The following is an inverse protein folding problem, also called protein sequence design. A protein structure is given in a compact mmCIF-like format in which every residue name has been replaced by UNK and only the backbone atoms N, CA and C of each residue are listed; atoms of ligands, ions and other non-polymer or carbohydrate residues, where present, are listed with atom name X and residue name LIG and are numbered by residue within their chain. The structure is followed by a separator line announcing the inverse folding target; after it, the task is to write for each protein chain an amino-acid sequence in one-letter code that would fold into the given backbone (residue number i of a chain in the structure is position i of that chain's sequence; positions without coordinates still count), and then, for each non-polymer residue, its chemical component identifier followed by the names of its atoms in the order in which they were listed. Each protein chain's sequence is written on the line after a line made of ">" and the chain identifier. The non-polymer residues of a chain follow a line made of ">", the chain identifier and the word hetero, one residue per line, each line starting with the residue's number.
data_IF_398834812610
#
_entry.id   IF_398834812610
#
_cell.length_a   1.000
_cell.length_b   1.000
_cell.length_c   1.000
_cell.angle_alpha   90.00
_cell.angle_beta   90.00
_cell.angle_gamma   90.00
#
_symmetry.space_group_name_H-M   'P 1'
#
loop_
_entity.id
_entity.type
_entity.pdbx_description
1 polymer ?
#
# COMPACT_ATOMS: atom_id res chain seq x y z
N UNK A 1 5.84 -20.84 -19.34
CA UNK A 1 5.84 -19.79 -17.58
C UNK A 1 7.01 -19.25 -17.70
N UNK A 2 6.98 -17.97 -17.53
CA UNK A 2 8.17 -17.11 -17.78
C UNK A 2 8.32 -16.67 -16.57
N UNK A 3 9.43 -16.70 -15.48
CA UNK A 3 9.71 -16.09 -14.25
C UNK A 3 10.65 -15.01 -14.32
N UNK A 4 10.00 -14.18 -13.03
CA UNK A 4 11.04 -13.32 -12.96
C UNK A 4 11.07 -13.12 -11.47
N UNK A 5 12.09 -13.24 -10.98
CA UNK A 5 12.41 -13.06 -9.42
C UNK A 5 13.22 -11.64 -9.38
N UNK A 6 12.44 -10.78 -7.83
CA UNK A 6 12.86 -9.44 -7.63
C UNK A 6 13.98 -10.00 -6.57
N UNK A 7 15.19 -10.27 -5.73
CA UNK A 7 15.09 -10.06 -4.66
C UNK A 7 14.67 -8.96 -3.46
N UNK A 8 14.71 -9.05 -2.44
CA UNK A 8 14.07 -7.95 -1.79
C UNK A 8 15.40 -7.26 -0.96
N UNK A 9 15.42 -6.22 -0.81
CA UNK A 9 16.85 -5.16 -0.52
C UNK A 9 16.25 -4.81 1.12
N UNK A 10 15.01 -5.40 1.87
CA UNK A 10 14.17 -5.20 3.38
C UNK A 10 14.00 -3.84 3.08
N UNK A 11 13.80 -3.47 2.08
CA UNK A 11 13.04 -1.54 1.95
C UNK A 11 11.86 -2.17 1.69
N UNK A 12 11.07 -2.65 2.43
CA UNK A 12 9.60 -3.36 2.37
C UNK A 12 8.51 -1.88 1.08
N UNK A 13 8.52 -1.04 1.76
CA UNK A 13 7.84 -0.07 0.62
C UNK A 13 8.78 -0.09 -0.63
N UNK A 14 9.61 0.30 -1.09
CA UNK A 14 10.37 0.04 -1.73
C UNK A 14 10.36 -1.27 -2.86
N UNK A 15 10.31 -2.25 -2.22
CA UNK A 15 10.47 -3.61 -2.82
C UNK A 15 9.09 -3.92 -3.49
N UNK A 16 7.95 -3.76 -2.21
CA UNK A 16 6.53 -3.68 -3.42
C UNK A 16 6.24 -2.86 -4.52
N UNK A 17 7.03 -1.90 -4.65
CA UNK A 17 6.65 -1.09 -5.17
C UNK A 17 7.16 -1.03 -7.05
N UNK A 18 8.24 -1.93 -6.67
CA UNK A 18 9.24 -2.15 -7.50
C UNK A 18 8.65 -3.63 -8.02
N UNK A 19 8.28 -4.19 -6.98
CA UNK A 19 7.92 -5.69 -7.71
C UNK A 19 6.11 -5.58 -8.12
N UNK A 20 5.65 -4.78 -7.83
CA UNK A 20 4.04 -3.76 -9.21
C UNK A 20 4.91 -3.29 -10.10
N UNK A 21 5.89 -2.44 -10.37
CA UNK A 21 6.05 -1.75 -11.23
C UNK A 21 6.64 -3.02 -12.14
N UNK A 22 7.56 -3.78 -11.99
CA UNK A 22 7.90 -4.71 -13.01
C UNK A 22 6.64 -5.55 -13.13
N UNK A 23 5.70 -5.66 -12.35
CA UNK A 23 4.60 -6.82 -12.54
C UNK A 23 3.49 -6.21 -13.78
N UNK A 24 3.83 -4.44 -14.13
CA UNK A 24 3.06 -3.79 -14.66
C UNK A 24 3.33 -4.28 -15.97
N UNK A 25 4.87 -3.66 -16.13
CA UNK A 25 5.89 -4.18 -17.19
C UNK A 25 5.56 -4.81 -18.17
N UNK A 26 5.60 -6.82 -17.16
CA UNK A 26 5.10 -7.80 -17.45
C UNK A 26 3.99 -8.12 -18.21
N UNK A 27 2.99 -7.60 -17.42
CA UNK A 27 1.37 -7.80 -17.86
C UNK A 27 1.25 -7.17 -19.14
N UNK A 28 1.83 -5.57 -19.54
CA UNK A 28 1.69 -4.91 -20.52
C UNK A 28 2.38 -5.57 -22.03
N UNK A 29 3.36 -6.22 -21.87
CA UNK A 29 4.33 -6.93 -22.83
C UNK A 29 3.88 -8.12 -22.99
N UNK A 30 3.01 -9.16 -22.14
CA UNK A 30 2.54 -10.32 -21.82
C UNK A 30 1.23 -10.43 -22.09
N UNK A 31 0.23 -9.61 -21.53
CA UNK A 31 -0.93 -9.25 -21.70
C UNK A 31 -1.71 -10.06 -20.05
N UNK A 32 -0.85 -10.65 -19.57
CA UNK A 32 -0.74 -11.40 -18.13
C UNK A 32 0.15 -11.10 -16.91
N UNK A 33 0.23 -10.77 -15.54
CA UNK A 33 0.65 -11.61 -14.77
C UNK A 33 0.11 -11.29 -13.34
N UNK A 34 1.21 -12.44 -12.92
CA UNK A 34 0.96 -12.58 -11.13
C UNK A 34 2.23 -12.31 -10.35
N UNK A 35 2.23 -12.13 -9.34
CA UNK A 35 3.12 -11.58 -7.73
C UNK A 35 3.02 -12.82 -7.02
N UNK A 36 3.84 -13.16 -6.24
CA UNK A 36 3.59 -14.33 -5.14
C UNK A 36 4.96 -13.80 -4.50
N UNK A 37 4.49 -13.57 -3.15
CA UNK A 37 6.33 -13.58 -2.28
C UNK A 37 6.44 -14.61 -1.83
N UNK A 38 7.58 -14.47 -2.07
CA UNK A 38 8.62 -16.26 -1.78
C UNK A 38 9.51 -15.94 -0.48
N UNK A 39 9.13 -14.77 0.52
CA UNK A 39 9.83 -14.15 1.90
C UNK A 39 10.82 -13.74 1.50
N UNK A 40 12.18 -14.03 0.77
CA UNK A 40 13.48 -12.93 0.78
C UNK A 40 13.12 -12.42 -1.25
N UNK A 41 12.40 -13.12 -1.75
CA UNK A 41 11.85 -12.14 -3.12
C UNK A 41 10.49 -12.27 -3.54
N UNK A 42 9.92 -11.66 -4.58
CA UNK A 42 8.82 -11.37 -5.05
C UNK A 42 8.99 -12.66 -6.67
N UNK A 43 8.47 -13.25 -6.67
CA UNK A 43 8.30 -14.04 -8.10
C UNK A 43 7.04 -13.75 -8.86
N UNK A 44 7.26 -13.36 -10.12
CA UNK A 44 6.59 -12.49 -11.26
C UNK A 44 6.41 -13.32 -12.43
N UNK A 45 5.14 -13.89 -12.92
CA UNK A 45 5.20 -14.70 -13.23
C UNK A 45 3.49 -14.23 -14.44
N UNK A 46 4.25 -15.14 -15.70
CA UNK A 46 3.51 -15.06 -16.95
C UNK A 46 3.14 -16.42 -17.78
N UNK A 47 2.19 -15.94 -18.42
CA UNK A 47 1.75 -17.13 -19.06
C UNK A 47 2.28 -17.29 -20.57
N UNK A 48 2.54 -15.49 -20.94
CA UNK A 48 2.75 -15.46 -22.50
C UNK A 48 4.35 -15.03 -22.72
N UNK A 49 5.05 -15.38 -23.59
CA UNK A 49 5.96 -14.93 -23.87
C UNK A 49 6.08 -12.86 -23.94
N UNK A 50 7.29 -12.10 -24.31
CA UNK A 50 7.15 -10.90 -24.28
C UNK A 50 6.88 -10.77 -25.45
N UNK A 51 6.12 -9.50 -25.69
CA UNK A 51 5.86 -8.69 -27.15
C UNK A 51 6.32 -7.23 -26.69
N UNK A 52 7.47 -7.17 -27.15
CA UNK A 52 7.91 -5.59 -27.00
C UNK A 52 7.08 -4.49 -28.28
N UNK A 53 5.87 -4.77 -28.64
CA UNK A 53 5.00 -3.68 -29.51
C UNK A 53 4.43 -3.44 -28.76
N UNK A 54 3.89 -3.27 -27.88
CA UNK A 54 3.26 -2.54 -26.47
C UNK A 54 3.88 -1.73 -25.76
N UNK A 55 5.37 -1.70 -25.95
CA UNK A 55 6.21 -0.82 -24.74
C UNK A 55 5.49 0.26 -24.68
N UNK A 56 5.33 1.11 -25.28
CA UNK A 56 5.12 2.47 -25.89
C UNK A 56 3.60 2.65 -24.94
N UNK A 57 3.09 1.69 -24.24
CA UNK A 57 1.85 1.58 -23.75
C UNK A 57 2.08 1.79 -22.05
N UNK A 58 3.16 1.72 -21.82
CA UNK A 58 3.99 1.73 -20.25
C UNK A 58 3.51 3.68 -19.94
N UNK A 59 4.13 3.59 -20.67
CA UNK A 59 3.74 5.62 -20.57
C UNK A 59 2.65 6.22 -19.93
N UNK A 60 1.16 5.27 -20.63
CA UNK A 60 0.10 5.65 -19.87
C UNK A 60 0.06 5.41 -18.78
N UNK A 61 0.74 4.80 -17.93
CA UNK A 61 0.38 4.74 -16.18
C UNK A 61 0.88 5.71 -15.65
N UNK A 62 1.90 6.54 -16.25
CA UNK A 62 2.30 7.98 -15.39
C UNK A 62 1.15 8.70 -15.71
N UNK A 63 0.36 9.07 -14.67
CA UNK A 63 -0.24 9.96 -14.08
C UNK A 63 0.24 10.93 -13.54
N UNK A 64 0.25 12.28 -14.05
CA UNK A 64 0.61 13.35 -13.71
C UNK A 64 -0.42 13.78 -12.28
N UNK A 65 -1.27 13.38 -11.92
CA UNK A 65 -1.64 14.07 -10.50
C UNK A 65 -1.04 13.17 -9.51
N UNK A 66 -1.38 11.62 -10.20
CA UNK A 66 -0.37 10.89 -8.97
C UNK A 66 1.03 10.91 -8.94
N UNK A 67 2.17 10.86 -9.89
CA UNK A 67 3.39 11.39 -10.30
C UNK A 67 3.79 12.91 -9.20
N UNK A 68 2.93 13.76 -9.23
CA UNK A 68 3.29 14.90 -8.38
C UNK A 68 3.05 14.44 -6.87
N UNK A 69 2.48 13.57 -6.61
CA UNK A 69 1.86 13.21 -5.46
C UNK A 69 3.10 11.87 -4.71
N UNK A 70 3.49 11.64 -5.60
CA UNK A 70 4.47 10.32 -5.39
C UNK A 70 5.83 11.34 -5.13
N UNK A 71 6.31 12.11 -6.08
CA UNK A 71 7.18 13.41 -5.70
C UNK A 71 7.03 14.39 -4.72
N UNK A 72 6.02 14.68 -3.91
CA UNK A 72 5.73 15.42 -2.93
C UNK A 72 6.78 16.55 -2.46
N UNK A 73 8.10 15.68 -2.45
CA UNK A 73 9.07 15.80 -1.23
C UNK A 73 9.93 17.29 -2.66
N UNK A 74 9.82 17.00 -4.10
CA UNK A 74 10.46 17.94 -4.42
C UNK A 74 9.69 18.97 -5.09
N UNK A 75 8.15 18.48 -5.62
CA UNK A 75 7.53 19.00 -6.36
C UNK A 75 7.17 20.37 -5.23
N UNK A 76 6.64 19.79 -3.58
CA UNK A 76 6.26 20.97 -2.20
C UNK A 76 4.89 21.47 -2.25
N UNK A 77 4.17 21.13 -3.85
CA UNK A 77 2.58 21.05 -3.82
C UNK A 77 2.18 20.54 -4.50
N UNK A 78 0.79 19.70 -4.58
CA UNK A 78 -0.45 19.46 -5.40
C UNK A 78 -0.88 20.02 -6.52
N UNK A 79 -1.22 21.07 -6.11
CA UNK A 79 -2.22 22.76 -6.71
C UNK A 79 -1.38 23.47 -7.79
N UNK A 80 0.19 23.01 -7.84
CA UNK A 80 0.94 23.92 -8.52
C UNK A 80 1.28 23.08 -10.57
N UNK A 81 1.79 23.75 -10.65
CA UNK A 81 2.22 23.17 -12.46
C UNK A 81 3.02 21.58 -11.97
N UNK A 82 3.58 21.11 -12.60
CA UNK A 82 4.80 20.14 -12.55
C UNK A 82 5.96 20.68 -12.33
N UNK A 83 6.82 20.70 -11.36
CA UNK A 83 8.11 21.28 -11.66
C UNK A 83 9.14 20.80 -12.69
N UNK A 84 10.05 21.29 -12.82
CA UNK A 84 11.06 21.22 -13.64
C UNK A 84 11.90 19.67 -13.40
N UNK A 85 12.08 19.48 -12.09
CA UNK A 85 12.60 18.03 -11.50
C UNK A 85 11.99 17.08 -11.83
N UNK A 86 10.57 17.21 -11.44
CA UNK A 86 9.13 15.75 -11.46
C UNK A 86 9.43 15.59 -13.32
N UNK A 87 9.27 16.70 -14.11
CA UNK A 87 9.15 16.58 -15.26
C UNK A 87 10.58 16.03 -16.09
N UNK A 88 11.62 16.31 -15.56
CA UNK A 88 13.00 15.40 -15.47
C UNK A 88 13.28 13.74 -14.99
N UNK A 89 12.36 13.51 -13.62
CA UNK A 89 12.25 12.14 -13.25
C UNK A 89 11.75 11.40 -14.10
N UNK A 90 10.26 12.35 -14.95
CA UNK A 90 9.34 11.68 -15.38
C UNK A 90 10.13 11.10 -16.64
N UNK A 91 10.64 11.93 -17.27
CA UNK A 91 11.15 11.68 -18.65
C UNK A 91 12.55 10.58 -18.51
N UNK A 92 13.40 10.56 -17.71
CA UNK A 92 14.26 9.63 -17.58
C UNK A 92 13.80 8.30 -17.43
N UNK A 93 12.48 8.17 -16.35
CA UNK A 93 11.74 6.81 -15.56
C UNK A 93 11.26 6.60 -17.59
N UNK A 94 10.48 7.11 -18.08
CA UNK A 94 10.12 7.21 -19.28
C UNK A 94 10.94 5.98 -20.51
N UNK A 95 12.14 7.52 -20.60
CA UNK A 95 13.18 6.91 -21.47
C UNK A 95 13.52 5.20 -20.80
N UNK A 96 13.68 5.38 -19.86
CA UNK A 96 14.14 3.62 -19.09
C UNK A 96 13.53 2.68 -19.75
N UNK A 97 11.79 3.15 -19.35
CA UNK A 97 10.85 1.92 -19.45
C UNK A 97 10.24 1.72 -20.92
N UNK A 98 10.47 2.60 -21.45
CA UNK A 98 9.56 2.62 -22.97
C UNK A 98 10.64 2.57 -24.12
N UNK A 99 12.16 2.48 -23.79
CA UNK A 99 13.33 2.28 -24.83
C UNK A 99 13.01 0.48 -24.39
N UNK A 100 13.13 -0.46 -25.66
CA UNK A 100 13.58 -1.27 -26.31
C UNK A 100 14.57 -2.23 -26.16
N UNK A 101 15.83 -1.65 -25.87
CA UNK A 101 16.62 -2.45 -25.88
C UNK A 101 17.21 -2.16 -24.14
N UNK A 102 16.73 -0.67 -23.88
CA UNK A 102 16.61 -1.01 -22.37
C UNK A 102 16.15 -1.68 -21.80
N UNK A 103 14.93 -1.54 -22.09
CA UNK A 103 13.69 -2.85 -21.29
C UNK A 103 14.24 -4.41 -21.25
N UNK A 104 14.47 -4.77 -22.48
CA UNK A 104 14.83 -6.33 -22.90
C UNK A 104 16.47 -6.47 -21.77
N UNK A 105 16.39 -5.55 -21.46
CA UNK A 105 18.27 -5.73 -20.78
C UNK A 105 17.68 -5.64 -18.87
N UNK A 106 16.95 -4.38 -18.67
CA UNK A 106 15.75 -4.96 -17.65
C UNK A 106 15.20 -6.06 -17.25
N UNK A 107 14.76 -6.89 -18.24
CA UNK A 107 13.28 -8.02 -18.34
C UNK A 107 14.84 -9.14 -17.92
N UNK A 108 15.96 -9.07 -18.65
CA UNK A 108 16.73 -10.17 -18.56
C UNK A 108 17.85 -10.84 -17.66
N UNK A 109 17.61 -9.36 -16.53
CA UNK A 109 18.28 -8.82 -15.52
C UNK A 109 17.38 -9.56 -14.45
N UNK A 110 15.84 -9.79 -14.44
CA UNK A 110 15.25 -11.06 -13.64
C UNK A 110 14.93 -12.03 -13.95
N UNK A 111 15.15 -12.64 -15.37
CA UNK A 111 15.43 -13.91 -15.27
C UNK A 111 15.97 -15.03 -14.23
N UNK A 112 16.36 -14.57 -13.78
CA UNK A 112 17.69 -15.39 -12.36
C UNK A 112 17.22 -14.47 -11.44
N UNK A 113 17.42 -15.43 -10.37
CA UNK A 113 17.73 -14.77 -8.79
C UNK A 113 19.25 -13.81 -8.73
N UNK A 114 18.93 -12.61 -8.67
CA UNK A 114 20.29 -11.76 -8.89
C UNK A 114 19.96 -11.62 -7.15
N UNK A 115 21.11 -11.14 -6.29
CA UNK A 115 21.20 -10.27 -5.20
C UNK A 115 20.29 -8.83 -5.79
N UNK A 116 20.24 -8.63 -3.92
CA UNK A 116 19.21 -7.34 -3.69
C UNK A 116 19.95 -5.95 -4.46
N UNK A 117 19.31 -5.06 -4.91
CA UNK A 117 19.32 -3.88 -5.09
C UNK A 117 20.39 -3.00 -4.12
N UNK A 118 21.39 -3.22 -4.49
CA UNK A 118 22.88 -2.11 -3.65
C UNK A 118 22.64 -1.16 -3.54
N UNK A 119 22.49 -0.19 -2.40
CA UNK A 119 22.22 0.77 -1.72
C UNK A 119 23.68 1.83 -1.87
N UNK A 120 23.56 2.40 -2.34
CA UNK A 120 24.53 3.60 -2.18
C UNK A 120 25.57 3.86 -3.61
N UNK A 121 25.45 3.65 -4.96
CA UNK A 121 25.87 3.87 -5.75
C UNK A 121 25.39 4.96 -6.36
N UNK A 122 26.02 5.82 -7.27
CA UNK A 122 25.95 7.37 -8.25
C UNK A 122 24.83 6.89 -8.70
N UNK A 123 23.78 6.95 -8.33
CA UNK A 123 22.30 6.89 -9.22
C UNK A 123 21.06 7.94 -9.17
N UNK A 124 20.28 7.46 -8.79
CA UNK A 124 18.72 8.40 -8.43
C UNK A 124 19.39 8.68 -7.25
N UNK A 125 18.05 9.41 -6.20
CA UNK A 125 17.67 9.10 -5.27
C UNK A 125 16.39 8.95 -4.82
N UNK A 126 15.90 7.49 -3.79
CA UNK A 126 14.89 7.10 -3.69
C UNK A 126 14.07 8.25 -2.39
N UNK A 127 12.76 8.69 -3.10
CA UNK A 127 12.24 9.40 -2.17
C UNK A 127 11.73 8.98 -1.36
N UNK A 128 11.62 9.68 -0.07
CA UNK A 128 11.13 9.65 1.02
C UNK A 128 9.59 9.09 1.34
N UNK A 129 8.86 9.65 -0.19
CA UNK A 129 7.45 9.08 -0.28
C UNK A 129 7.58 7.60 -0.49
N UNK A 130 8.31 6.86 -1.32
CA UNK A 130 8.58 5.87 -1.95
C UNK A 130 9.05 4.79 -0.87
N UNK A 131 9.87 5.45 0.45
CA UNK A 131 10.34 4.14 1.72
C UNK A 131 10.68 5.50 2.58
N UNK A 132 10.13 5.14 3.42
CA UNK A 132 10.39 6.04 4.91
C UNK A 132 12.02 5.25 5.95
N UNK A 133 12.36 4.87 5.30
CA UNK A 133 13.65 4.36 5.63
C UNK A 133 14.91 5.16 5.16
N UNK A 134 14.11 5.85 3.92
CA UNK A 134 15.17 6.90 2.94
C UNK A 134 16.03 8.09 3.95
N UNK A 135 15.22 7.96 5.14
CA UNK A 135 15.13 9.36 5.75
C UNK A 135 15.72 8.79 6.71
N UNK A 136 16.86 10.11 7.30
CA UNK A 136 18.03 10.26 8.04
C UNK A 136 17.75 9.31 9.33
N UNK A 137 17.01 9.73 10.06
CA UNK A 137 16.45 9.39 11.45
C UNK A 137 16.43 7.92 11.69
N UNK A 138 15.08 7.62 11.00
CA UNK A 138 14.79 6.18 10.97
C UNK A 138 15.77 5.03 10.37
N UNK A 139 16.65 5.42 9.34
CA UNK A 139 17.44 4.64 8.69
C UNK A 139 18.45 4.05 9.58
N UNK A 140 18.89 4.87 10.98
CA UNK A 140 19.54 4.50 12.00
C UNK A 140 18.76 3.74 13.35
N UNK A 141 17.78 3.61 12.97
CA UNK A 141 16.89 2.67 13.50
C UNK A 141 16.86 1.76 13.20
N UNK A 142 16.62 1.13 12.06
CA UNK A 142 16.21 0.08 11.39
C UNK A 142 17.53 -0.22 10.62
N UNK A 143 18.76 0.16 10.30
CA UNK A 143 19.17 -0.03 9.51
C UNK A 143 21.11 -0.48 9.77
N UNK A 144 21.18 0.23 10.56
CA UNK A 144 23.03 0.55 10.84
C UNK A 144 23.01 1.27 12.74
N UNK A 145 23.40 -0.08 13.57
CA UNK A 145 23.87 0.39 14.35
C UNK A 145 25.09 0.31 14.77
N UNK A 146 25.51 1.20 13.15
CA UNK A 146 27.12 2.04 13.30
C UNK A 146 26.80 3.41 12.99
N UNK A 147 27.53 4.30 14.05
CA UNK A 147 28.12 5.49 13.23
C UNK A 147 28.34 6.25 12.07
N UNK A 148 27.82 6.65 11.06
CA UNK A 148 28.72 7.54 10.07
C UNK A 148 27.64 8.63 9.07
N UNK A 149 28.64 9.89 9.49
CA UNK A 149 28.27 11.29 8.79
C UNK A 149 26.94 11.63 7.95
N UNK A 150 27.06 12.67 8.70
CA UNK A 150 25.87 13.84 7.80
C UNK A 150 25.56 14.01 6.23
N UNK A 151 24.87 13.62 5.94
CA UNK A 151 24.15 14.25 4.63
C UNK A 151 23.96 13.53 3.52
N UNK A 152 23.79 12.48 3.20
CA UNK A 152 23.59 11.70 2.15
C UNK A 152 22.31 10.86 2.22
N UNK A 153 21.82 11.43 0.72
CA UNK A 153 20.25 10.60 0.10
C UNK A 153 21.24 8.92 0.20
N UNK A 154 19.90 8.25 0.07
CA UNK A 154 20.10 6.92 -0.34
C UNK A 154 19.80 7.14 -1.25
N UNK A 155 20.67 6.40 -2.57
CA UNK A 155 21.05 6.10 -4.27
C UNK A 155 20.53 4.61 -4.46
N UNK A 156 19.77 4.58 -5.16
CA UNK A 156 18.89 3.11 -6.18
C UNK A 156 19.77 3.51 -7.64
N UNK A 157 19.70 2.30 -8.39
CA UNK A 157 19.60 2.34 -9.75
C UNK A 157 18.61 3.00 -10.39
N UNK A 158 18.75 3.75 -11.74
CA UNK A 158 17.76 4.18 -12.20
C UNK A 158 16.67 3.42 -13.00
N UNK A 159 17.08 2.11 -13.05
CA UNK A 159 16.36 0.83 -13.82
C UNK A 159 15.12 0.25 -12.36
N UNK A 160 16.02 0.56 -10.82
CA UNK A 160 14.83 -0.14 -9.93
C UNK A 160 13.81 1.24 -9.74
N UNK A 161 14.60 2.39 -9.75
CA UNK A 161 14.18 3.62 -9.29
C UNK A 161 12.52 3.43 -10.27
N UNK A 162 12.74 3.22 -11.42
CA UNK A 162 12.14 3.73 -12.65
C UNK A 162 10.93 2.53 -12.61
N UNK A 163 11.11 1.38 -12.05
CA UNK A 163 10.12 0.53 -11.69
C UNK A 163 9.24 0.51 -10.69
N UNK A 164 10.46 1.30 -9.49
CA UNK A 164 9.76 1.50 -8.28
C UNK A 164 8.61 2.38 -8.32
N UNK A 165 8.94 3.66 -8.78
CA UNK A 165 7.90 4.75 -8.93
C UNK A 165 7.16 4.47 -10.31
N UNK A 166 6.86 3.65 -11.21
CA UNK A 166 5.73 3.09 -11.83
C UNK A 166 4.58 2.28 -10.99
N UNK A 167 5.23 1.86 -10.26
CA UNK A 167 4.44 0.60 -9.33
C UNK A 167 3.90 1.37 -7.98
N UNK A 168 4.47 2.32 -7.72
CA UNK A 168 4.10 3.39 -6.24
C UNK A 168 3.13 4.22 -6.84
N UNK A 169 3.19 4.35 -8.17
CA UNK A 169 1.83 5.19 -8.98
C UNK A 169 0.58 4.91 -8.92
N UNK A 170 0.76 3.39 -9.20
CA UNK A 170 -0.27 2.92 -9.82
C UNK A 170 -0.98 2.01 -8.58
N UNK A 171 -0.20 1.54 -7.20
CA UNK A 171 -0.72 1.03 -6.42
C UNK A 171 -0.26 1.26 -4.80
N UNK A 172 -0.19 2.96 -4.78
CA UNK A 172 -0.03 3.28 -3.61
C UNK A 172 -1.40 4.41 -3.48
N UNK A 173 -2.74 3.83 -2.22
CA UNK A 173 -3.25 4.71 -1.88
C UNK A 173 -2.62 5.55 -1.12
N UNK A 174 -3.22 6.76 -1.82
CA UNK A 174 -2.80 8.46 -1.23
C UNK A 174 -3.92 8.95 -0.51
N UNK A 175 -3.62 9.42 0.66
CA UNK A 175 -4.72 9.86 1.73
C UNK A 175 -4.18 11.54 1.84
N UNK A 176 -4.66 12.32 1.47
CA UNK A 176 -4.41 13.66 2.22
C UNK A 176 -5.70 14.06 3.47
N UNK A 177 -4.80 14.71 4.96
CA UNK A 177 -5.37 14.68 5.67
C UNK A 177 -4.84 15.74 6.41
N UNK A 178 -5.52 16.59 7.82
CA UNK A 178 -5.00 17.69 8.45
C UNK A 178 -3.53 17.17 8.99
N UNK A 179 -3.67 15.22 9.28
CA UNK A 179 -2.28 15.21 9.99
C UNK A 179 -1.14 14.57 9.09
N UNK A 180 -1.37 15.09 7.72
CA UNK A 180 -0.37 14.65 6.60
C UNK A 180 -1.36 13.87 5.72
N UNK A 181 0.20 13.36 4.64
CA UNK A 181 -0.45 12.27 3.35
C UNK A 181 -0.26 10.93 4.05
N UNK A 182 -1.11 10.25 3.85
CA UNK A 182 -1.21 9.03 4.16
C UNK A 182 -0.42 7.94 3.15
N UNK A 183 0.21 6.65 3.22
CA UNK A 183 0.66 6.26 1.46
C UNK A 183 0.37 5.00 2.48
N UNK A 184 -0.56 3.81 1.71
CA UNK A 184 -0.78 2.80 2.24
C UNK A 184 -0.48 1.74 0.97
N UNK A 185 0.49 0.75 0.38
CA UNK A 185 0.27 -0.38 -0.44
C UNK A 185 0.22 -1.47 0.24
N UNK A 186 -0.75 -2.84 -0.24
CA UNK A 186 -0.69 -3.64 0.01
C UNK A 186 0.42 -4.92 -0.59
N UNK A 187 0.84 -5.57 0.56
CA UNK A 187 1.48 -6.21 -0.18
C UNK A 187 1.19 -7.50 -0.97
N UNK A 188 1.68 -8.14 -1.53
CA UNK A 188 1.28 -9.33 -2.44
C UNK A 188 1.57 -10.74 -1.88
N UNK A 189 0.73 -11.56 -1.13
CA UNK A 189 0.91 -13.01 -1.17
C UNK A 189 0.87 -13.65 -2.19
N UNK A 190 0.16 -13.98 -3.12
CA UNK A 190 -0.50 -14.54 -4.19
C UNK A 190 -1.40 -13.56 -5.10
N UNK A 191 -1.02 -12.72 -6.22
CA UNK A 191 -1.80 -12.11 -6.54
C UNK A 191 -2.18 -12.06 -8.18
N UNK A 192 -3.35 -11.94 -8.97
CA UNK A 192 -3.17 -11.53 -10.01
C UNK A 192 -3.40 -10.41 -10.44
N UNK A 193 -2.47 -9.31 -11.41
CA UNK A 193 -1.83 -8.12 -11.34
C UNK A 193 -3.66 -7.53 -11.78
N UNK A 194 -4.27 -8.32 -13.05
CA UNK A 194 -5.85 -7.50 -13.03
C UNK A 194 -6.21 -7.40 -11.88
N UNK A 195 -6.91 -8.40 -11.45
CA UNK A 195 -7.51 -7.88 -9.98
C UNK A 195 -6.89 -7.07 -9.06
N UNK A 196 -5.53 -6.78 -9.06
CA UNK A 196 -5.20 -5.55 -8.03
C UNK A 196 -5.66 -4.41 -8.11
N UNK A 197 -5.23 -4.56 -9.70
CA UNK A 197 -5.51 -2.74 -10.34
C UNK A 197 -7.08 -2.68 -10.38
N UNK A 198 -8.32 -3.74 -10.51
CA UNK A 198 -9.30 -3.48 -10.22
C UNK A 198 -9.65 -3.52 -8.78
N UNK A 199 -9.47 -3.46 -7.63
CA UNK A 199 -9.40 -3.92 -6.18
C UNK A 199 -8.35 -2.06 -5.89
N UNK A 200 -8.07 -1.75 -6.61
CA UNK A 200 -7.05 -0.70 -6.50
C UNK A 200 -7.78 0.55 -6.67
N UNK A 201 -8.87 0.34 -7.77
CA UNK A 201 -9.44 1.41 -8.23
C UNK A 201 -11.16 1.18 -7.62
N UNK A 202 -11.27 0.12 -6.94
CA UNK A 202 -12.58 0.19 -6.00
C UNK A 202 -12.17 1.00 -4.60
N UNK A 203 -11.28 0.79 -4.26
CA UNK A 203 -10.48 1.26 -3.03
C UNK A 203 -10.47 2.86 -3.37
N UNK A 204 -9.73 3.24 -4.20
CA UNK A 204 -9.88 4.94 -4.57
C UNK A 204 -11.16 5.87 -4.75
N UNK A 205 -12.13 4.60 -5.24
CA UNK A 205 -13.94 5.50 -4.82
C UNK A 205 -14.18 4.95 -3.83
N UNK A 206 -13.93 4.12 -2.85
CA UNK A 206 -14.48 4.11 -1.17
C UNK A 206 -14.07 4.42 -0.55
N UNK A 207 -12.75 4.86 -0.39
CA UNK A 207 -11.97 5.66 0.57
C UNK A 207 -11.75 6.95 0.27
N UNK A 208 -12.89 7.79 -0.10
CA UNK A 208 -12.73 9.05 -0.49
C UNK A 208 -11.41 9.86 -0.11
N UNK A 209 -11.76 9.78 1.02
CA UNK A 209 -11.18 11.34 2.08
C UNK A 209 -10.08 9.89 3.30
N UNK A 210 -9.28 10.64 4.22
CA UNK A 210 -8.71 9.97 5.04
C UNK A 210 -9.29 10.65 6.28
N UNK A 211 -9.85 9.33 7.11
CA UNK A 211 -10.84 9.21 8.24
C UNK A 211 -10.38 10.26 9.55
N UNK A 212 -11.42 11.34 9.95
CA UNK A 212 -11.47 12.79 10.65
C UNK A 212 -10.24 12.09 12.44
N UNK A 213 -10.30 10.83 12.47
CA UNK A 213 -9.57 10.40 14.22
C UNK A 213 -8.78 10.17 13.66
N UNK A 214 -7.50 10.19 12.47
CA UNK A 214 -6.20 9.94 12.66
C UNK A 214 -5.95 8.94 11.32
N UNK A 215 -4.49 8.80 11.21
CA UNK A 215 -3.87 7.98 10.22
C UNK A 215 -4.50 6.36 10.27
N UNK A 216 -4.12 6.25 11.63
CA UNK A 216 -4.75 4.72 11.75
C UNK A 216 -6.06 3.85 11.52
N UNK A 217 -7.18 5.02 12.03
CA UNK A 217 -8.07 4.89 11.82
C UNK A 217 -8.58 4.66 10.16
N UNK A 218 -7.71 5.50 9.54
CA UNK A 218 -7.98 5.17 7.83
C UNK A 218 -7.30 4.40 7.14
N UNK A 219 -6.15 4.09 8.10
CA UNK A 219 -5.25 2.60 6.93
C UNK A 219 -6.16 1.59 7.66
N UNK A 220 -6.88 1.42 8.76
CA UNK A 220 -7.66 -0.34 9.14
C UNK A 220 -9.20 0.42 8.40
N UNK A 221 -9.58 1.75 7.80
CA UNK A 221 -11.02 1.79 6.54
C UNK A 221 -10.54 0.93 5.68
N UNK A 222 -9.12 1.68 4.51
CA UNK A 222 -8.54 0.76 3.89
C UNK A 222 -8.17 -0.41 3.89
N UNK A 223 -7.60 -1.36 5.14
CA UNK A 223 -7.88 -2.73 5.19
C UNK A 223 -8.79 -3.54 4.98
N UNK A 224 -10.19 -2.92 5.95
CA UNK A 224 -11.51 -3.26 5.50
C UNK A 224 -12.11 -3.67 4.21
N UNK A 225 -12.06 -2.27 3.64
CA UNK A 225 -12.13 -2.39 2.06
C UNK A 225 -11.35 -3.69 0.96
N UNK A 226 -10.26 -3.59 1.71
CA UNK A 226 -9.05 -4.09 0.67
C UNK A 226 -9.57 -5.73 0.95
N UNK A 227 -9.75 -6.14 1.81
CA UNK A 227 -10.52 -7.73 2.40
C UNK A 227 -11.92 -7.85 1.76
N UNK A 228 -12.61 -6.60 1.85
CA UNK A 228 -13.92 -6.37 1.26
C UNK A 228 -14.08 -7.07 -0.44
N UNK A 229 -12.96 -6.21 -0.78
CA UNK A 229 -12.85 -5.99 -2.44
C UNK A 229 -12.43 -7.72 -2.78
N UNK A 230 -11.33 -8.15 -1.86
CA UNK A 230 -10.70 -9.40 -1.80
C UNK A 230 -11.69 -10.61 -1.88
N UNK A 231 -13.05 -10.59 -1.13
CA UNK A 231 -14.29 -11.65 -1.60
C UNK A 231 -14.95 -11.89 -2.17
N UNK A 232 -14.95 -10.05 -3.01
CA UNK A 232 -16.04 -10.34 -3.86
C UNK A 232 -14.91 -10.35 -5.38
N UNK A 233 -13.85 -10.79 -5.65
CA UNK A 233 -12.98 -11.01 -6.82
C UNK A 233 -13.90 -12.71 -7.13
N UNK A 234 -14.08 -13.13 -8.61
CA UNK A 234 -14.74 -14.17 -8.39
C UNK A 234 -13.99 -15.31 -8.96
N UNK A 235 -12.55 -14.70 -9.90
CA UNK A 235 -11.83 -15.65 -10.67
C UNK A 235 -10.89 -16.48 -10.24
N UNK A 236 -10.60 -16.63 -8.86
CA UNK A 236 -9.50 -17.34 -8.15
C UNK A 236 -10.10 -18.26 -6.90
N UNK A 237 -11.25 -18.16 -6.45
CA UNK A 237 -11.71 -18.79 -5.37
C UNK A 237 -11.70 -18.07 -3.78
N UNK A 238 -12.37 -18.41 -2.95
CA UNK A 238 -12.01 -17.31 -1.65
C UNK A 238 -10.56 -17.30 -1.41
N UNK A 239 -10.47 -15.47 -1.65
CA UNK A 239 -9.10 -14.78 -1.15
C UNK A 239 -8.23 -14.46 -2.49
N UNK A 240 -8.75 -14.71 -3.48
CA UNK A 240 -7.49 -14.68 -5.03
C UNK A 240 -8.16 -13.21 -5.65
N UNK A 241 -6.93 -11.72 -5.49
CA UNK A 241 -6.11 -12.37 -5.05
C UNK A 241 -5.80 -12.22 -3.44
N UNK A 242 -4.77 -12.63 -2.50
CA UNK A 242 -4.21 -13.12 -1.60
C UNK A 242 -2.90 -11.76 -1.29
N UNK A 243 -3.16 -10.48 -0.21
CA UNK A 243 -2.42 -9.78 0.20
C UNK A 243 -2.33 -10.51 1.53
N UNK A 244 -0.80 -9.73 2.00
CA UNK A 244 -0.59 -10.69 3.43
C UNK A 244 -0.82 -9.51 4.23
N UNK A 245 -0.50 -7.83 4.31
CA UNK A 245 -0.34 -6.75 4.84
C UNK A 245 -0.36 -5.45 4.12
N UNK A 246 -1.24 -4.42 4.88
CA UNK A 246 -0.69 -3.03 4.87
C UNK A 246 0.84 -2.48 4.97
N UNK A 247 1.64 -2.22 3.94
CA UNK A 247 3.04 -1.24 4.21
C UNK A 247 2.44 -0.05 4.29
N UNK A 248 2.35 0.77 5.35
CA UNK A 248 2.26 2.51 5.22
C UNK A 248 3.43 3.27 5.57
N UNK A 249 2.92 4.72 4.91
CA UNK A 249 3.92 5.70 5.34
C UNK A 249 3.34 6.88 5.26
N UNK A 250 3.30 7.87 6.72
CA UNK A 250 2.75 8.72 6.86
C UNK A 250 3.71 10.34 6.74
N UNK A 251 3.36 11.49 5.99
CA UNK A 251 4.18 12.31 6.09
C UNK A 251 3.79 13.58 6.74
N UNK A 252 4.39 14.08 7.58
CA UNK A 252 3.75 15.70 7.61
C UNK A 252 4.53 16.72 6.95
N UNK A 253 3.53 17.66 7.17
CA UNK A 253 4.13 19.18 6.23
C UNK A 253 4.46 19.66 7.42
N UNK A 254 6.03 20.31 7.39
CA UNK A 254 7.09 21.28 8.08
C UNK A 254 6.89 22.63 7.50
N UNK A 255 6.37 23.63 7.52
CA UNK A 255 6.42 24.76 7.10
C UNK A 255 6.26 24.59 5.23
N UNK A 256 7.15 24.15 3.86
CA UNK A 256 6.78 24.12 2.85
C UNK A 256 7.60 22.79 2.72
N UNK A 257 8.04 22.19 3.56
CA UNK A 257 8.60 20.57 3.13
C UNK A 257 7.93 19.81 3.49
N UNK A 258 7.67 18.45 2.98
CA UNK A 258 7.36 17.22 3.60
C UNK A 258 8.10 16.29 4.08
N UNK A 259 8.00 16.20 5.53
CA UNK A 259 8.68 15.10 6.37
C UNK A 259 8.18 13.74 6.73
N UNK A 260 8.66 12.72 6.79
CA UNK A 260 8.57 11.84 7.61
C UNK A 260 8.19 11.48 8.58
N UNK A 261 6.72 11.40 9.06
CA UNK A 261 5.99 11.12 10.48
C UNK A 261 6.16 9.93 11.56
N UNK A 262 5.43 8.96 10.88
CA UNK A 262 5.31 7.33 10.98
C UNK A 262 5.30 6.60 9.76
N UNK A 263 5.40 4.97 9.84
CA UNK A 263 5.07 4.14 9.05
C UNK A 263 4.77 2.80 9.82
N UNK A 264 4.85 1.91 9.16
CA UNK A 264 4.70 0.66 9.64
C UNK A 264 4.13 -0.35 8.44
N UNK A 265 3.79 -1.77 8.96
CA UNK A 265 2.94 -2.87 8.60
C UNK A 265 1.53 -2.98 9.52
N UNK A 266 0.59 -2.98 8.43
CA UNK A 266 -0.72 -3.05 9.06
C UNK A 266 -1.21 -4.63 8.87
N UNK A 267 -1.24 -5.60 10.16
CA UNK A 267 -1.35 -6.97 9.83
C UNK A 267 -3.03 -6.85 9.32
N UNK A 268 -3.10 -8.15 7.97
CA UNK A 268 -4.62 -8.40 7.70
C UNK A 268 -4.82 -9.92 8.43
N UNK A 269 -4.17 -10.39 9.11
CA UNK A 269 -4.69 -12.10 9.22
C UNK A 269 -6.16 -12.14 10.11
N UNK A 270 -5.82 -11.54 11.10
CA UNK A 270 -7.40 -11.17 11.47
C UNK A 270 -8.55 -10.76 10.66
N UNK A 271 -8.75 -10.14 9.67
CA UNK A 271 -9.66 -9.54 8.65
C UNK A 271 -9.70 -10.67 7.99
N UNK A 272 -8.91 -11.45 7.35
CA UNK A 272 -8.58 -13.01 6.97
C UNK A 272 -9.07 -13.70 7.76
N UNK A 273 -8.85 -14.04 8.73
CA UNK A 273 -10.04 -15.20 9.44
C UNK A 273 -11.85 -14.74 10.16
N UNK A 274 -11.79 -13.34 9.85
CA UNK A 274 -13.37 -12.83 10.23
C UNK A 274 -13.54 -13.21 8.17
N UNK A 275 -13.10 -12.90 7.44
CA UNK A 275 -13.86 -12.86 5.73
C UNK A 275 -13.55 -14.60 5.50
N UNK A 276 -13.40 -15.30 6.17
CA UNK A 276 -13.03 -17.03 5.83
C UNK A 276 -14.52 -17.34 6.46
N UNK A 277 -15.06 -16.77 7.60
CA UNK A 277 -16.58 -16.96 8.29
C UNK A 277 -17.41 -16.97 7.13
N UNK A 278 -18.70 -17.73 7.59
CA UNK A 278 -20.09 -17.62 6.90
C UNK A 278 -20.56 -15.95 7.68
N UNK A 279 -20.04 -15.68 8.49
CA UNK A 279 -20.70 -13.69 9.14
C UNK A 279 -19.47 -12.44 8.26
N UNK A 280 -18.74 -13.29 7.39
CA UNK A 280 -17.84 -12.30 6.94
C UNK A 280 -18.43 -10.70 6.53
N UNK A 281 -19.13 -10.98 5.48
CA UNK A 281 -20.32 -9.87 5.11
C UNK A 281 -20.96 -8.83 5.97
N UNK A 282 -21.42 -9.61 6.68
CA UNK A 282 -22.16 -8.90 7.90
C UNK A 282 -21.29 -7.99 8.72
N UNK A 283 -20.49 -8.62 9.14
CA UNK A 283 -19.07 -8.20 10.25
C UNK A 283 -18.14 -6.85 9.64
N UNK A 284 -17.88 -7.65 8.29
CA UNK A 284 -17.05 -6.20 7.69
C UNK A 284 -18.19 -5.35 7.32
N UNK A 285 -19.26 -5.48 6.93
CA UNK A 285 -20.30 -4.24 6.68
C UNK A 285 -20.32 -3.67 7.32
N UNK A 286 -20.47 -3.97 8.69
CA UNK A 286 -20.76 -3.29 10.16
C UNK A 286 -19.76 -2.37 10.54
N UNK A 287 -18.26 -2.87 10.45
CA UNK A 287 -16.99 -2.12 10.33
C UNK A 287 -17.10 -1.07 9.56
N UNK A 288 -17.36 -1.34 8.49
CA UNK A 288 -17.36 0.08 6.85
C UNK A 288 -18.64 0.76 7.37
N UNK A 289 -19.54 0.53 8.24
CA UNK A 289 -20.68 1.52 8.71
C UNK A 289 -19.79 2.41 9.52
N UNK A 290 -19.19 1.68 10.50
CA UNK A 290 -18.67 2.40 11.62
C UNK A 290 -17.58 3.68 10.92
N UNK A 291 -16.93 3.08 10.50
CA UNK A 291 -15.63 3.93 9.84
C UNK A 291 -16.49 5.21 8.84
N UNK A 292 -17.21 4.70 7.75
CA UNK A 292 -17.78 5.78 6.92
C UNK A 292 -18.69 6.75 7.40
N UNK A 293 -19.86 6.22 8.56
CA UNK A 293 -20.44 7.24 9.61
C UNK A 293 -19.46 8.32 10.71
N UNK A 294 -18.37 7.70 11.32
CA UNK A 294 -17.49 8.29 11.86
C UNK A 294 -16.75 9.24 11.16
N UNK A 295 -15.82 9.15 9.97
CA UNK A 295 -15.10 9.60 9.07
C UNK A 295 -14.70 11.35 8.94
N UNK A 296 -16.37 11.32 9.75
CA UNK A 296 -16.91 13.65 9.05
C UNK A 296 -17.32 13.70 10.13
N UNK A 297 -17.65 13.01 11.90
CA UNK A 297 -17.92 13.43 12.96
C UNK A 297 -17.28 13.60 13.74
N UNK A 298 -17.65 14.69 14.32
CA UNK A 298 -16.53 15.41 15.60
C UNK A 298 -17.30 14.59 16.94
N UNK A 299 -16.47 14.33 17.92
CA UNK A 299 -17.31 13.64 19.30
C UNK A 299 -17.23 12.51 19.11
N UNK A 300 -16.65 11.69 17.93
CA UNK A 300 -17.18 10.19 17.97
C UNK A 300 -15.34 9.41 17.63
N UNK A 301 -14.48 10.15 17.70
CA UNK A 301 -13.32 9.66 16.91
C UNK A 301 -12.61 8.36 18.35
N UNK A 302 -13.54 8.19 19.61
CA UNK A 302 -12.78 6.88 20.34
C UNK A 302 -13.40 5.71 19.91
N UNK A 303 -14.72 5.90 18.97
CA UNK A 303 -15.00 4.63 18.46
C UNK A 303 -14.17 3.79 17.27
N UNK A 304 -14.08 4.43 16.36
CA UNK A 304 -13.39 4.34 15.43
C UNK A 304 -11.35 4.14 15.53
N UNK A 305 -11.14 4.90 15.95
CA UNK A 305 -9.95 4.61 17.12
C UNK A 305 -9.44 3.14 17.58
N UNK A 306 -10.62 2.58 18.52
CA UNK A 306 -10.52 1.67 19.41
C UNK A 306 -11.11 0.39 18.87
N UNK A 307 -11.80 1.00 17.47
CA UNK A 307 -12.07 -0.49 16.76
C UNK A 307 -10.66 -0.70 15.31
N UNK A 308 -9.70 0.25 15.53
CA UNK A 308 -8.85 0.45 14.54
C UNK A 308 -7.74 -0.76 15.75
N UNK A 309 -7.49 0.34 16.91
CA UNK A 309 -6.72 -0.41 17.52
C UNK A 309 -7.35 -2.47 17.65
N UNK A 310 -8.37 -2.85 17.94
CA UNK A 310 -8.49 -4.07 17.99
C UNK A 310 -8.16 -4.68 17.05
N UNK A 311 -9.08 -4.30 15.21
CA UNK A 311 -8.81 -5.02 14.08
C UNK A 311 -7.13 -5.37 14.07
N UNK A 312 -6.30 -4.58 14.56
CA UNK A 312 -4.96 -4.69 14.34
C UNK A 312 -4.44 -5.08 15.40
N UNK A 313 -4.92 -5.36 16.61
CA UNK A 313 -4.07 -6.05 17.16
C UNK A 313 -5.39 -7.17 17.90
N UNK A 314 -6.08 -7.94 17.91
CA UNK A 314 -7.14 -8.86 18.41
C UNK A 314 -7.09 -9.69 19.81
N UNK A 315 -6.86 -8.55 20.69
CA UNK A 315 -6.73 -9.21 22.03
C UNK A 315 -7.92 -9.12 22.93
N UNK A 316 -8.57 -9.20 23.84
CA UNK A 316 -9.16 -9.06 24.86
C UNK A 316 -9.69 -7.57 25.18
N UNK A 317 -8.34 -6.97 25.64
CA UNK A 317 -8.63 -5.60 26.53
C UNK A 317 -9.34 -4.65 25.35
N UNK A 318 -8.44 -5.02 24.11
CA UNK A 318 -8.74 -4.15 22.67
C UNK A 318 -10.45 -4.31 22.60
N UNK A 319 -10.44 -5.37 22.54
CA UNK A 319 -12.09 -5.76 22.79
C UNK A 319 -12.93 -5.46 23.11
N UNK A 320 -12.71 -4.86 24.41
CA UNK A 320 -13.27 -4.98 25.77
C UNK A 320 -13.33 -3.46 25.37
N UNK A 321 -12.32 -3.15 25.10
CA UNK A 321 -12.54 -0.96 24.87
C UNK A 321 -13.29 -0.71 23.76
N UNK A 322 -12.95 -1.33 22.19
CA UNK A 322 -14.09 -1.40 21.26
C UNK A 322 -15.40 -1.57 21.74
N UNK A 323 -15.85 -2.89 22.46
CA UNK A 323 -17.53 -3.31 22.38
C UNK A 323 -17.77 -2.09 23.76
N UNK A 324 -17.02 -1.43 24.50
CA UNK A 324 -17.63 -0.46 25.13
C UNK A 324 -17.84 1.20 24.64
N UNK A 325 -17.06 1.63 23.97
CA UNK A 325 -16.99 2.64 22.96
C UNK A 325 -18.89 2.20 22.02
N UNK A 326 -18.69 0.96 21.66
CA UNK A 326 -19.80 0.86 20.92
C UNK A 326 -20.89 0.51 21.25
N UNK A 327 -21.11 -0.08 22.84
CA UNK A 327 -22.92 0.16 23.29
C UNK A 327 -23.21 1.16 23.94
N UNK A 328 -21.82 2.46 24.09
CA UNK A 328 -22.18 3.52 24.68
C UNK A 328 -22.74 4.77 23.52
N UNK A 329 -22.19 4.18 22.28
CA UNK A 329 -23.11 5.06 20.91
C UNK A 329 -24.26 4.23 20.51
N UNK A 330 -24.44 2.67 20.96
CA UNK A 330 -25.84 2.24 20.67
C UNK A 330 -26.89 2.56 21.84
N UNK A 331 -26.45 2.95 22.92
CA UNK A 331 -27.11 3.69 24.05
C UNK A 331 -27.83 4.88 24.06
N UNK A 332 -26.72 5.63 23.44
CA UNK A 332 -27.43 7.17 23.20
C UNK A 332 -28.43 7.57 22.15
N UNK A 333 -28.75 7.68 22.92
CA UNK A 333 -30.39 8.30 21.53
C UNK A 333 -30.28 9.31 20.26
N UNK A 334 -29.07 9.70 20.84
CA UNK A 334 -28.77 11.12 19.47
C UNK A 334 -27.91 10.78 18.58
N UNK A 335 -27.48 9.54 18.88
CA UNK A 335 -26.19 8.55 18.14
C UNK A 335 -27.03 7.53 16.82
N UNK A 336 -26.44 7.44 15.86
CA UNK A 336 -26.88 6.45 14.85
C UNK A 336 -26.72 5.20 15.95
N UNK A 337 -27.27 4.24 14.94
CA UNK A 337 -27.46 2.89 15.84
C UNK A 337 -26.59 1.82 14.31
N UNK A 338 -25.47 1.41 15.07
CA UNK A 338 -24.82 0.00 13.95
C UNK A 338 -25.50 -0.92 14.31
N UNK A 339 -26.30 -0.96 14.75
CA UNK A 339 -26.83 -2.56 15.61
C UNK A 339 -25.88 -3.60 16.06
N UNK A 340 -26.78 -4.50 16.87
CA UNK A 340 -26.34 -5.38 17.73
C UNK A 340 -25.62 -6.19 17.10
N UNK A 341 -24.44 -6.88 17.48
CA UNK A 341 -24.09 -8.55 17.08
C UNK A 341 -24.85 -9.46 17.85
N UNK A 342 -25.01 -9.82 16.39
CA UNK A 342 -25.74 -10.87 16.69
C UNK A 342 -25.40 -12.46 17.07
N UNK A 343 -25.14 -12.91 18.10
CA UNK A 343 -24.92 -14.10 19.07
C UNK A 343 -23.92 -14.58 18.01
N UNK A 344 -24.36 -15.35 16.82
CA UNK A 344 -23.18 -15.72 16.10
C UNK A 344 -21.95 -15.12 15.90
N UNK A 345 -22.01 -13.38 15.06
CA UNK A 345 -21.15 -12.23 14.62
C UNK A 345 -20.36 -12.37 15.73
N UNK A 346 -20.94 -12.28 17.00
CA UNK A 346 -20.36 -12.14 18.14
C UNK A 346 -19.28 -13.54 18.79
N UNK A 347 -19.65 -14.50 19.12
CA UNK A 347 -19.32 -15.90 18.56
C UNK A 347 -17.84 -15.81 17.73
N UNK A 348 -17.85 -15.41 16.46
CA UNK A 348 -17.16 -15.58 14.92
C UNK A 348 -16.10 -14.53 15.80
N UNK A 349 -16.19 -13.32 15.87
CA UNK A 349 -15.08 -12.14 16.57
C UNK A 349 -14.49 -12.44 17.85
N UNK A 350 -15.30 -13.40 18.81
CA UNK A 350 -14.66 -13.62 20.20
C UNK A 350 -13.72 -15.33 19.37
N UNK A 351 -13.94 -15.87 18.87
CA UNK A 351 -13.16 -17.16 18.39
C UNK A 351 -11.58 -16.50 18.23
N UNK A 352 -11.87 -15.87 17.34
CA UNK A 352 -10.33 -15.10 16.96
C UNK A 352 -9.89 -14.05 17.69
N UNK A 353 -10.15 -13.41 18.72
CA UNK A 353 -9.63 -12.72 19.78
C UNK A 353 -8.54 -13.32 20.55
N UNK A 354 -7.39 -12.82 20.48
CA UNK A 354 -6.28 -13.65 21.31
C UNK A 354 -5.87 -13.34 23.24
N UNK A 355 -6.14 -14.70 24.07
CA UNK A 355 -6.08 -14.86 25.09
C UNK A 355 -4.84 -14.30 25.62
#
# INVERSE_FOLDING_TARGET
>A
MNHYFLAKSGWEFFDVSKAYGLGLVIQTLTGNASITDRGGFYLIESKNETKFDKIEEISKYFDDSELKTTLITIQRSTKSEMKPPVKKVKGKCLETLTDKESMITVIKNYENLNSPSIIGTDKQTLYQTMDLAATKGIRNEILLKKNYSDGTNIKISDKDFALSLLGHINFTIKKFSDFGLILVAPTPLKTELKNVRQIYANLKGNVKVAHKAGWFPTITQIAINLVSEEIMVKDGGKFAPKFGSLIYSIMRKTGNQWKPSTGGIFPLDFLHQIADSDNAINILNKWKKIFGWTSRKNGHEDLPTSLAEFIANPNLFNYQRYVNFHLRNEIDKDNIKFGDYKKEDFLEVMKNVGI
#
